data_IF_120454756544
#
_entry.id   IF_120454756544
#
_cell.length_a   1.000
_cell.length_b   1.000
_cell.length_c   1.000
_cell.angle_alpha   90.00
_cell.angle_beta   90.00
_cell.angle_gamma   90.00
#
_symmetry.space_group_name_H-M   'P 1'
#
loop_
_entity.id
_entity.type
_entity.pdbx_description
1 polymer ?
#
# COMPACT_ATOMS: atom_id res chain seq x y z
N UNK A 1 15.32 -50.36 -30.81
CA UNK A 1 14.50 -49.80 -29.91
C UNK A 1 15.41 -48.02 -30.18
N UNK A 2 15.03 -47.25 -30.61
CA UNK A 2 16.23 -46.11 -30.71
C UNK A 2 15.35 -44.86 -29.38
N UNK A 3 15.93 -44.81 -28.83
CA UNK A 3 16.18 -43.96 -27.78
C UNK A 3 15.80 -42.11 -28.13
N UNK A 4 14.99 -41.55 -27.87
CA UNK A 4 14.69 -40.24 -28.24
C UNK A 4 15.25 -39.82 -27.08
N UNK A 5 15.88 -38.84 -27.40
CA UNK A 5 17.13 -38.02 -26.60
C UNK A 5 16.16 -36.83 -26.77
N UNK A 6 14.97 -36.12 -25.64
CA UNK A 6 14.35 -34.85 -25.60
C UNK A 6 15.44 -34.11 -25.61
N UNK A 7 15.90 -33.17 -26.20
CA UNK A 7 16.69 -31.54 -26.13
C UNK A 7 15.76 -30.85 -25.29
N UNK A 8 15.31 -30.52 -24.09
CA UNK A 8 14.57 -29.17 -23.41
C UNK A 8 15.49 -28.05 -23.97
N UNK A 9 15.14 -27.29 -24.71
CA UNK A 9 15.17 -26.15 -25.02
C UNK A 9 14.76 -24.96 -24.14
N UNK A 10 15.71 -25.04 -22.97
CA UNK A 10 15.42 -23.94 -22.23
C UNK A 10 15.42 -22.11 -22.99
N UNK A 11 14.04 -21.81 -23.40
CA UNK A 11 14.34 -20.30 -23.90
C UNK A 11 14.07 -20.07 -22.46
N UNK A 12 15.59 -19.27 -22.02
CA UNK A 12 15.52 -18.54 -21.58
C UNK A 12 14.59 -17.31 -22.06
N UNK A 13 13.98 -16.44 -21.98
CA UNK A 13 12.73 -15.33 -22.13
C UNK A 13 13.98 -14.44 -20.96
N UNK A 14 14.75 -13.67 -21.30
CA UNK A 14 15.39 -12.94 -20.63
C UNK A 14 14.00 -11.79 -21.02
N UNK A 15 13.57 -11.15 -20.29
CA UNK A 15 12.77 -10.13 -20.42
C UNK A 15 13.50 -9.02 -20.08
N UNK A 16 13.34 -8.34 -21.14
CA UNK A 16 14.05 -7.00 -20.98
C UNK A 16 13.96 -6.21 -19.83
N UNK A 17 14.91 -5.88 -19.18
CA UNK A 17 14.87 -5.23 -17.76
C UNK A 17 14.50 -4.19 -18.12
N UNK A 18 12.67 -3.47 -17.55
CA UNK A 18 12.70 -2.10 -17.71
C UNK A 18 13.18 -1.34 -17.28
N UNK A 19 14.12 -0.65 -18.57
CA UNK A 19 15.34 0.30 -18.16
C UNK A 19 14.47 1.27 -17.93
N UNK A 20 14.68 2.38 -16.41
CA UNK A 20 14.06 3.60 -16.41
C UNK A 20 14.75 4.55 -17.92
N UNK A 21 13.89 5.01 -18.69
CA UNK A 21 13.83 5.28 -19.48
C UNK A 21 14.50 6.92 -19.22
N UNK A 22 15.41 7.57 -19.15
CA UNK A 22 16.02 9.00 -18.65
C UNK A 22 16.06 9.85 -19.91
N UNK A 23 15.87 10.89 -19.70
CA UNK A 23 15.63 11.57 -20.87
C UNK A 23 17.35 12.73 -19.81
N UNK A 24 18.43 12.47 -20.31
CA UNK A 24 19.19 13.31 -19.45
C UNK A 24 19.92 14.33 -20.33
N UNK A 25 19.81 15.43 -19.88
CA UNK A 25 19.95 16.71 -20.47
C UNK A 25 21.77 17.15 -20.12
N UNK A 26 22.79 17.29 -21.21
CA UNK A 26 23.88 17.59 -20.32
C UNK A 26 23.87 19.26 -19.70
N UNK A 27 25.02 19.19 -19.22
CA UNK A 27 25.09 20.01 -17.79
C UNK A 27 25.24 21.56 -18.67
N UNK A 28 25.60 21.60 -19.73
CA UNK A 28 25.79 22.28 -20.56
C UNK A 28 24.92 23.32 -21.29
N UNK A 29 23.75 22.55 -21.20
CA UNK A 29 22.60 22.86 -21.88
C UNK A 29 21.40 23.37 -20.66
N UNK A 30 21.96 23.40 -19.64
CA UNK A 30 21.13 23.76 -18.76
C UNK A 30 20.38 25.07 -18.55
N UNK A 31 21.27 26.34 -19.27
CA UNK A 31 20.73 26.89 -19.77
C UNK A 31 19.48 27.33 -20.24
N UNK A 32 18.90 26.36 -21.01
CA UNK A 32 18.04 26.22 -22.41
C UNK A 32 16.90 25.90 -21.22
N UNK A 33 16.63 24.95 -20.16
CA UNK A 33 15.76 24.19 -19.34
C UNK A 33 14.95 25.74 -18.63
N UNK A 34 13.67 25.32 -18.89
CA UNK A 34 12.69 26.08 -18.15
C UNK A 34 12.79 26.44 -16.56
N UNK A 35 12.61 27.49 -16.14
CA UNK A 35 12.62 27.41 -15.01
C UNK A 35 11.58 26.33 -13.94
N UNK A 36 12.02 26.13 -13.28
CA UNK A 36 10.72 24.87 -12.58
C UNK A 36 10.38 23.74 -12.93
N UNK A 37 11.28 23.21 -14.52
CA UNK A 37 10.65 22.31 -14.63
C UNK A 37 11.84 20.89 -14.40
N UNK A 38 11.52 19.64 -14.48
CA UNK A 38 12.12 18.45 -14.11
C UNK A 38 12.98 18.25 -14.93
N UNK A 39 14.48 17.87 -14.78
CA UNK A 39 15.35 17.33 -15.98
C UNK A 39 15.91 16.33 -15.33
N UNK A 40 16.08 15.12 -16.18
CA UNK A 40 17.34 13.92 -15.55
C UNK A 40 18.37 15.06 -15.74
N UNK A 41 19.53 14.36 -15.08
CA UNK A 41 20.92 15.03 -15.49
C UNK A 41 22.18 13.77 -14.56
N UNK A 42 23.29 13.41 -15.10
CA UNK A 42 24.17 12.12 -15.17
C UNK A 42 25.33 13.14 -15.08
N UNK A 43 26.13 12.99 -14.21
CA UNK A 43 27.70 13.33 -13.49
C UNK A 43 28.06 12.76 -12.60
N UNK A 44 29.43 12.84 -12.41
CA UNK A 44 30.18 12.38 -11.58
C UNK A 44 30.16 13.66 -10.36
N UNK A 45 30.42 13.36 -9.12
CA UNK A 45 30.49 13.93 -7.97
C UNK A 45 32.05 14.32 -7.72
N UNK A 46 32.30 15.98 -8.08
CA UNK A 46 33.67 16.05 -8.00
C UNK A 46 33.75 16.63 -6.88
N UNK A 47 33.34 17.09 -6.32
CA UNK A 47 33.05 17.83 -4.72
C UNK A 47 32.43 17.59 -3.70
N UNK A 48 32.11 17.43 -2.38
CA UNK A 48 30.86 17.18 -1.61
C UNK A 48 31.57 18.49 -0.40
N UNK A 49 31.14 19.39 -0.40
CA UNK A 49 31.07 20.46 1.09
C UNK A 49 31.10 19.81 2.07
N UNK A 50 31.18 20.70 3.24
CA UNK A 50 30.55 20.56 4.60
C UNK A 50 29.62 20.50 4.63
N UNK A 51 28.39 19.86 5.38
CA UNK A 51 27.15 20.40 5.96
C UNK A 51 26.96 20.97 6.88
N UNK A 52 25.95 21.96 5.65
CA UNK A 52 25.51 22.72 6.21
C UNK A 52 23.46 22.62 7.39
N UNK A 53 23.77 23.19 7.99
CA UNK A 53 22.39 23.02 8.97
C UNK A 53 21.34 24.64 8.54
N UNK A 54 19.94 24.45 8.07
CA UNK A 54 19.84 25.74 8.30
C UNK A 54 17.93 25.34 8.90
N UNK A 55 17.44 26.45 9.45
CA UNK A 55 15.83 26.18 10.01
C UNK A 55 14.74 26.55 9.08
N UNK A 56 13.82 25.74 8.74
CA UNK A 56 12.34 26.06 8.28
C UNK A 56 11.70 27.25 9.02
N UNK A 57 11.32 28.09 8.15
CA UNK A 57 10.31 28.88 8.87
C UNK A 57 9.08 28.17 9.76
N UNK A 58 8.56 27.01 9.56
CA UNK A 58 8.07 26.51 10.52
C UNK A 58 9.06 25.11 11.44
N UNK A 59 10.33 25.61 11.57
CA UNK A 59 11.15 24.84 12.73
C UNK A 59 11.77 23.54 12.19
N UNK A 60 11.39 23.39 11.63
CA UNK A 60 12.74 22.30 10.78
C UNK A 60 13.65 22.30 10.52
N UNK A 61 14.20 21.51 10.99
CA UNK A 61 16.06 21.52 10.52
C UNK A 61 16.56 20.38 9.44
N UNK A 62 16.90 21.54 8.42
CA UNK A 62 17.36 20.77 7.05
C UNK A 62 18.66 20.39 7.43
N UNK A 63 19.20 19.75 6.85
CA UNK A 63 20.82 18.90 6.38
C UNK A 63 20.54 18.96 5.15
N UNK A 64 21.88 20.54 4.36
CA UNK A 64 22.36 19.71 3.08
C UNK A 64 23.70 20.26 3.41
N UNK A 65 24.29 19.42 1.76
CA UNK A 65 26.02 19.73 1.47
C UNK A 65 25.99 20.12 0.08
N UNK A 66 26.41 20.76 -0.03
CA UNK A 66 26.74 21.25 -1.41
C UNK A 66 27.61 20.22 -2.71
N UNK A 67 26.78 19.79 -3.18
CA UNK A 67 27.89 18.65 -3.88
C UNK A 67 28.08 19.52 -5.30
N UNK A 68 29.28 19.35 -5.85
CA UNK A 68 29.94 19.54 -7.35
C UNK A 68 29.62 18.55 -8.47
N UNK A 69 28.36 18.31 -9.12
CA UNK A 69 28.44 17.07 -10.29
C UNK A 69 29.18 17.65 -11.38
N UNK A 70 29.95 17.10 -12.37
CA UNK A 70 30.57 17.70 -13.64
C UNK A 70 30.21 16.27 -14.55
N UNK A 71 30.02 16.86 -15.70
CA UNK A 71 29.40 15.48 -16.67
C UNK A 71 30.36 15.78 -17.79
N UNK A 72 30.29 14.88 -18.41
CA UNK A 72 31.61 14.88 -19.80
C UNK A 72 31.92 16.16 -20.40
N UNK A 73 30.91 16.66 -20.32
CA UNK A 73 30.90 18.48 -21.51
C UNK A 73 31.97 19.78 -20.34
N UNK A 74 32.27 18.82 -19.17
CA UNK A 74 33.19 19.61 -18.33
C UNK A 74 32.72 20.89 -17.52
N UNK A 75 31.43 20.77 -18.04
CA UNK A 75 30.48 21.80 -17.25
C UNK A 75 30.57 20.88 -15.64
N UNK A 76 29.99 22.50 -14.57
CA UNK A 76 29.88 22.21 -13.62
C UNK A 76 28.33 22.68 -13.08
N UNK A 77 27.50 21.94 -12.27
CA UNK A 77 26.84 22.41 -11.72
C UNK A 77 26.53 21.99 -10.02
N UNK A 78 26.77 23.14 -9.18
CA UNK A 78 26.79 23.56 -7.77
C UNK A 78 24.94 22.92 -7.20
N UNK A 79 25.35 22.24 -6.61
CA UNK A 79 23.60 21.62 -5.90
C UNK A 79 23.35 21.78 -4.63
N UNK A 80 22.82 22.24 -3.99
CA UNK A 80 22.71 21.68 -2.39
C UNK A 80 21.91 21.07 -2.38
N UNK A 81 22.15 19.76 -2.07
CA UNK A 81 21.56 18.88 -1.77
C UNK A 81 21.49 18.22 -0.32
N UNK A 82 20.18 18.04 0.13
CA UNK A 82 19.65 17.43 1.36
C UNK A 82 20.08 16.17 1.68
N UNK A 83 21.14 16.26 2.59
CA UNK A 83 21.50 14.89 3.50
C UNK A 83 20.38 14.40 3.78
N UNK A 84 19.75 13.36 3.15
CA UNK A 84 18.78 12.60 3.31
C UNK A 84 19.24 10.96 3.29
N UNK A 85 19.42 10.92 4.81
CA UNK A 85 19.81 9.59 5.67
C UNK A 85 18.83 8.63 4.97
N UNK A 86 19.15 7.78 4.40
CA UNK A 86 18.26 6.97 3.57
C UNK A 86 16.35 6.70 3.61
N UNK A 87 15.75 5.44 3.95
CA UNK A 87 14.85 5.30 3.65
C UNK A 87 14.28 4.96 5.42
N UNK A 88 13.47 5.75 5.68
CA UNK A 88 12.93 5.03 6.98
C UNK A 88 11.04 4.50 6.88
N UNK A 89 11.71 3.40 6.40
CA UNK A 89 10.41 2.34 6.44
C UNK A 89 9.57 2.13 7.57
N UNK A 90 8.49 2.32 7.50
CA UNK A 90 7.33 2.34 8.54
C UNK A 90 6.42 0.54 7.49
N UNK A 91 6.31 -0.09 8.80
CA UNK A 91 5.83 -1.22 8.75
C UNK A 91 4.49 -1.25 8.53
N UNK A 92 3.77 -1.77 7.74
CA UNK A 92 2.25 -1.69 7.35
C UNK A 92 1.39 -1.58 8.26
N UNK A 93 1.88 -2.61 9.70
CA UNK A 93 0.70 -2.44 10.40
C UNK A 93 0.52 -1.29 11.50
N UNK A 94 1.40 -0.31 11.27
CA UNK A 94 2.06 0.77 12.08
C UNK A 94 1.84 2.06 10.95
N UNK A 95 0.85 1.69 10.33
CA UNK A 95 0.10 2.62 9.29
C UNK A 95 -1.19 2.97 9.72
N UNK A 96 -1.76 1.76 10.09
CA UNK A 96 -2.84 2.46 10.77
C UNK A 96 -2.92 3.19 12.49
N UNK A 97 -1.76 3.48 12.69
CA UNK A 97 -1.58 3.94 13.80
C UNK A 97 -1.11 5.58 13.72
N UNK A 98 -1.16 5.91 12.59
CA UNK A 98 -0.45 7.28 12.14
C UNK A 98 -1.43 8.34 12.00
N UNK A 99 -1.14 9.32 11.99
CA UNK A 99 -2.35 10.26 11.93
C UNK A 99 -2.54 10.96 10.31
N UNK A 100 -3.99 11.10 9.72
CA UNK A 100 -3.97 11.45 8.32
C UNK A 100 -2.68 12.42 8.16
N UNK A 101 -2.52 12.85 7.22
CA UNK A 101 -1.85 14.01 6.37
C UNK A 101 -0.44 13.65 6.88
N UNK A 102 -0.20 12.75 7.64
CA UNK A 102 1.65 12.46 8.16
C UNK A 102 1.87 11.85 6.85
N UNK A 103 3.97 12.12 6.92
CA UNK A 103 4.02 11.26 5.86
C UNK A 103 5.18 10.11 6.22
N UNK A 104 5.08 9.38 5.72
CA UNK A 104 5.95 8.24 5.77
C UNK A 104 7.01 8.04 4.55
N UNK A 105 7.81 6.59 4.85
CA UNK A 105 8.86 6.28 4.36
C UNK A 105 8.04 4.70 3.66
N UNK A 106 7.82 4.11 2.87
CA UNK A 106 7.37 2.85 2.53
C UNK A 106 8.17 1.89 1.59
N UNK A 107 8.12 0.66 1.69
CA UNK A 107 8.63 -0.25 0.82
C UNK A 107 7.66 -1.56 0.29
N UNK A 108 7.21 -1.79 -0.58
CA UNK A 108 6.81 -2.95 -0.86
C UNK A 108 6.63 -3.24 -2.66
N UNK A 109 6.36 -4.67 -2.59
CA UNK A 109 5.99 -5.19 -3.88
C UNK A 109 4.54 -4.49 -4.57
N UNK A 110 4.44 -4.36 -5.92
CA UNK A 110 3.45 -4.10 -6.88
C UNK A 110 2.44 -5.47 -7.02
N UNK A 111 1.34 -5.65 -5.89
CA UNK A 111 0.56 -6.69 -6.21
C UNK A 111 -0.36 -6.72 -7.61
N UNK A 112 -1.18 -5.50 -7.48
CA UNK A 112 -1.99 -5.45 -8.57
C UNK A 112 -2.19 -3.71 -9.11
N UNK A 113 -2.42 -3.44 -10.76
CA UNK A 113 -2.44 -2.00 -10.82
C UNK A 113 -3.77 -1.88 -11.28
N UNK A 114 -4.64 -1.06 -10.79
CA UNK A 114 -6.10 -0.70 -11.31
C UNK A 114 -6.44 -0.38 -12.58
N UNK A 115 -7.09 -0.36 -13.39
CA UNK A 115 -7.06 0.98 -14.30
C UNK A 115 -7.75 1.95 -13.86
N UNK A 116 -7.59 3.25 -14.79
CA UNK A 116 -7.55 4.92 -14.39
C UNK A 116 -9.09 5.42 -14.01
N UNK A 117 -9.06 5.32 -13.47
CA UNK A 117 -10.84 6.26 -13.30
C UNK A 117 -11.06 7.85 -13.15
N UNK A 118 -11.81 8.35 -13.67
CA UNK A 118 -12.17 9.85 -13.76
C UNK A 118 -13.30 9.93 -12.51
N UNK A 119 -12.90 10.94 -11.84
CA UNK A 119 -13.52 11.41 -10.38
C UNK A 119 -13.81 12.80 -10.87
N UNK A 120 -15.05 13.56 -10.55
CA UNK A 120 -15.33 14.73 -10.82
C UNK A 120 -15.86 14.49 -9.49
N UNK A 121 -14.91 15.89 -9.06
CA UNK A 121 -15.46 16.54 -7.47
C UNK A 121 -16.75 17.17 -6.84
N UNK A 122 -17.04 17.67 -6.12
CA UNK A 122 -18.44 18.23 -5.56
C UNK A 122 -18.73 19.62 -6.36
N UNK A 123 -17.00 20.00 -6.74
CA UNK A 123 -17.19 21.22 -7.09
C UNK A 123 -17.11 21.33 -8.92
N UNK A 124 -17.04 20.53 -9.28
CA UNK A 124 -17.21 19.80 -10.59
C UNK A 124 -15.69 19.63 -11.29
N UNK A 125 -14.68 19.66 -10.49
CA UNK A 125 -12.89 19.74 -11.29
C UNK A 125 -13.05 17.81 -11.28
N UNK A 126 -12.47 17.57 -12.20
CA UNK A 126 -12.22 16.42 -12.92
C UNK A 126 -10.89 15.83 -12.60
N UNK A 127 -10.65 15.00 -11.98
CA UNK A 127 -9.57 14.65 -11.51
C UNK A 127 -9.38 13.12 -12.02
N UNK A 128 -8.02 12.23 -12.75
CA UNK A 128 -7.52 11.17 -13.24
C UNK A 128 -7.36 10.60 -11.98
N UNK A 129 -7.57 9.33 -11.53
CA UNK A 129 -7.19 8.44 -10.25
C UNK A 129 -7.00 7.09 -10.95
N UNK A 130 -5.74 6.44 -9.98
CA UNK A 130 -5.46 5.53 -10.43
C UNK A 130 -4.69 4.62 -9.10
N UNK A 131 -5.47 3.65 -8.79
CA UNK A 131 -5.36 2.91 -7.45
C UNK A 131 -4.40 1.53 -7.88
N UNK A 132 -3.08 1.49 -7.15
CA UNK A 132 -1.87 0.59 -6.98
C UNK A 132 -2.77 0.02 -5.68
N UNK A 133 -2.35 -1.48 -5.71
CA UNK A 133 -2.25 -2.66 -4.40
C UNK A 133 -0.78 -2.63 -4.44
N UNK A 134 -0.62 -2.50 -3.30
CA UNK A 134 1.15 -2.75 -2.47
C UNK A 134 1.12 -3.32 -1.78
N UNK A 135 1.68 -4.74 -1.79
CA UNK A 135 2.28 -5.55 -0.81
C UNK A 135 3.34 -5.57 0.00
N UNK A 136 3.34 -5.72 1.34
CA UNK A 136 4.55 -6.08 1.95
C UNK A 136 5.24 -7.58 1.79
N UNK A 137 6.20 -7.80 2.73
CA UNK A 137 7.09 -8.86 3.40
C UNK A 137 5.90 -9.87 4.02
N UNK A 138 5.19 -9.85 4.67
CA UNK A 138 4.00 -10.51 5.44
C UNK A 138 2.52 -10.03 4.77
N UNK A 139 2.71 -10.40 3.29
CA UNK A 139 1.09 -10.17 2.14
C UNK A 139 0.29 -9.50 2.40
N UNK A 140 0.63 -7.93 3.45
CA UNK A 140 -0.39 -7.12 3.66
C UNK A 140 -0.40 -6.19 2.64
N UNK A 141 -1.77 -5.61 2.32
CA UNK A 141 -1.86 -4.78 1.38
C UNK A 141 -2.34 -3.28 1.84
N UNK A 142 -1.98 -2.28 1.05
CA UNK A 142 -1.94 -0.98 0.97
C UNK A 142 -2.41 -0.54 -0.07
N UNK A 143 -3.01 0.67 -0.29
CA UNK A 143 -3.75 1.30 -2.00
C UNK A 143 -2.80 2.50 -1.60
N UNK A 144 -2.14 2.52 -2.93
CA UNK A 144 -2.01 4.07 -3.52
C UNK A 144 -2.00 4.38 -4.13
N UNK A 145 -3.13 5.82 -3.95
CA UNK A 145 -3.76 6.15 -5.35
C UNK A 145 -2.26 7.49 -5.87
N UNK A 146 -2.76 7.46 -7.27
CA UNK A 146 -2.17 8.37 -8.34
C UNK A 146 -3.11 9.37 -8.84
N UNK A 147 -2.60 9.95 -9.06
CA UNK A 147 -3.32 11.41 -9.30
C UNK A 147 -2.78 12.28 -10.56
N UNK A 148 -3.76 12.51 -11.64
CA UNK A 148 -3.38 12.98 -12.91
C UNK A 148 -2.34 12.80 -13.33
N UNK A 149 -1.20 13.67 -13.41
CA UNK A 149 0.18 13.85 -14.01
C UNK A 149 1.09 12.67 -13.47
N UNK A 150 1.08 11.82 -11.97
CA UNK A 150 1.55 11.32 -11.56
C UNK A 150 1.39 9.72 -12.00
N UNK A 151 -0.16 9.59 -12.95
CA UNK A 151 -0.60 8.33 -13.38
C UNK A 151 0.36 8.06 -14.62
N UNK A 152 0.81 9.33 -15.62
CA UNK A 152 1.56 8.86 -16.21
C UNK A 152 3.05 8.86 -16.28
N UNK A 153 3.52 9.63 -15.36
CA UNK A 153 4.72 8.91 -14.96
C UNK A 153 5.08 7.35 -14.35
N UNK A 154 3.75 6.99 -13.70
CA UNK A 154 3.97 5.81 -13.57
C UNK A 154 4.33 4.50 -14.65
N UNK A 155 4.71 4.28 -14.99
CA UNK A 155 5.30 2.97 -16.19
C UNK A 155 5.59 1.58 -15.20
N UNK A 156 5.66 1.24 -14.01
CA UNK A 156 5.63 0.04 -13.09
C UNK A 156 5.61 -0.90 -13.69
N UNK A 157 5.87 -2.38 -13.02
CA UNK A 157 4.84 -3.56 -13.68
C UNK A 157 4.29 -3.99 -12.52
N UNK A 158 3.10 -4.88 -12.22
CA UNK A 158 3.07 -6.18 -11.19
C UNK A 158 4.47 -6.56 -11.05
N UNK A 159 4.77 -7.28 -9.46
CA UNK A 159 5.85 -7.76 -9.37
C UNK A 159 7.80 -6.88 -9.06
N UNK A 160 7.20 -5.47 -9.91
CA UNK A 160 8.15 -4.52 -9.11
C UNK A 160 8.09 -4.31 -7.61
N UNK A 161 9.47 -4.19 -7.03
CA UNK A 161 9.63 -3.48 -5.76
C UNK A 161 9.30 -1.81 -5.65
N UNK A 162 8.61 -1.08 -5.11
CA UNK A 162 9.03 0.10 -4.69
C UNK A 162 9.09 0.29 -3.85
N UNK A 163 10.33 1.55 -3.35
CA UNK A 163 10.33 2.36 -2.19
C UNK A 163 9.78 3.84 -2.45
N UNK A 164 8.59 4.34 -1.50
CA UNK A 164 8.40 5.03 -1.87
C UNK A 164 8.53 6.66 -0.56
N UNK A 165 9.50 7.35 -0.53
CA UNK A 165 10.02 8.54 0.25
C UNK A 165 8.93 9.42 0.82
N UNK A 166 8.47 10.33 2.06
CA UNK A 166 7.15 10.99 2.12
C UNK A 166 6.35 10.37 0.88
N UNK A 167 5.77 9.58 1.28
CA UNK A 167 4.22 9.12 0.85
C UNK A 167 3.43 9.48 1.92
N UNK A 168 2.28 10.38 1.61
CA UNK A 168 1.29 10.72 2.44
C UNK A 168 0.04 9.84 2.90
N UNK A 169 -0.29 10.11 4.05
CA UNK A 169 -1.73 9.33 4.62
C UNK A 169 -2.69 9.64 3.91
N UNK A 170 -3.57 9.16 3.40
CA UNK A 170 -4.89 9.42 3.21
C UNK A 170 -5.75 8.74 3.95
N UNK A 171 -6.90 9.32 4.47
CA UNK A 171 -8.03 8.12 4.75
C UNK A 171 -9.30 8.42 4.34
N UNK A 172 -9.86 7.34 4.08
CA UNK A 172 -11.64 7.72 3.16
C UNK A 172 -12.30 6.82 3.77
N UNK A 173 -13.44 7.30 4.19
CA UNK A 173 -14.22 5.86 5.35
C UNK A 173 -13.15 4.86 5.80
N UNK A 174 -12.39 5.80 6.53
CA UNK A 174 -11.71 5.16 7.94
C UNK A 174 -10.30 4.38 7.22
N UNK A 175 -10.65 4.10 6.08
CA UNK A 175 -9.53 3.11 5.45
C UNK A 175 -8.00 4.16 5.09
N UNK A 176 -6.93 3.08 5.37
CA UNK A 176 -5.99 4.29 5.16
C UNK A 176 -5.56 4.15 3.40
N UNK A 177 -5.14 4.87 2.90
CA UNK A 177 -4.56 4.97 2.04
C UNK A 177 -2.98 5.72 1.87
N UNK A 178 -2.42 5.64 0.45
CA UNK A 178 -1.05 6.40 0.34
C UNK A 178 -1.31 7.32 -0.67
N UNK A 179 -1.03 8.55 -0.66
CA UNK A 179 -0.46 9.37 -1.92
C UNK A 179 0.46 9.99 -2.25
N UNK A 180 0.86 10.31 -3.10
CA UNK A 180 2.20 10.76 -3.48
C UNK A 180 1.89 12.71 -3.31
N UNK A 181 2.70 12.84 -3.01
CA UNK A 181 2.71 14.59 -3.14
C UNK A 181 4.29 14.94 -3.56
N UNK A 182 4.35 16.59 -3.90
CA UNK A 182 5.53 16.73 -4.92
C UNK A 182 7.12 16.77 -3.85
N UNK A 183 6.96 16.40 -2.75
CA UNK A 183 7.99 16.08 -2.25
C UNK A 183 8.22 14.26 -1.92
N UNK A 184 7.65 14.07 -2.41
CA UNK A 184 7.85 12.22 -2.77
C UNK A 184 8.41 11.86 -3.84
N UNK A 185 9.47 10.39 -3.05
CA UNK A 185 10.34 10.42 -4.27
C UNK A 185 10.10 8.75 -4.34
N UNK A 186 10.34 8.41 -5.88
CA UNK A 186 9.85 6.54 -5.67
C UNK A 186 11.30 6.23 -6.25
N UNK A 187 11.62 4.92 -5.82
CA UNK A 187 12.94 4.24 -5.98
C UNK A 187 12.07 2.77 -6.52
N UNK A 188 12.51 2.17 -7.85
CA UNK A 188 12.28 1.25 -8.40
C UNK A 188 13.74 0.27 -7.97
N UNK A 189 12.93 -0.90 -7.68
CA UNK A 189 13.71 -2.26 -7.25
C UNK A 189 15.38 -1.87 -6.54
N UNK A 190 14.64 -1.16 -5.30
CA UNK A 190 16.30 -0.45 -4.85
C UNK A 190 16.69 -1.48 -4.42
N UNK A 191 18.23 -1.62 -4.24
CA UNK A 191 19.59 -1.77 -3.97
C UNK A 191 19.31 -2.43 -2.15
N UNK A 192 18.04 -2.17 -1.46
CA UNK A 192 18.52 -2.34 -0.38
C UNK A 192 18.20 -3.69 0.33
N UNK A 193 18.45 -3.38 1.74
CA UNK A 193 18.14 -5.47 2.12
C UNK A 193 16.30 -5.66 2.48
N UNK A 194 15.54 -4.68 3.14
CA UNK A 194 14.25 -4.57 2.86
C UNK A 194 13.57 -5.55 1.50
N UNK A 195 13.74 -4.25 0.15
CA UNK A 195 13.73 -5.06 -1.25
C UNK A 195 13.94 -7.05 -1.63
N UNK A 196 15.45 -6.75 -0.88
CA UNK A 196 15.73 -8.37 -1.14
C UNK A 196 14.91 -9.37 -0.23
N UNK A 197 14.36 -9.03 0.78
CA UNK A 197 13.75 -9.57 1.84
C UNK A 197 12.33 -10.09 1.02
N UNK A 198 11.91 -8.71 0.26
CA UNK A 198 10.10 -8.35 0.02
C UNK A 198 10.54 -9.82 -1.08
N UNK A 199 11.51 -9.65 -2.24
CA UNK A 199 11.61 -10.59 -3.00
C UNK A 199 11.70 -12.15 -2.85
N UNK A 200 12.27 -12.79 -1.68
CA UNK A 200 12.55 -13.75 -1.35
C UNK A 200 11.49 -14.40 -0.84
N UNK A 201 10.90 -13.31 -0.03
CA UNK A 201 9.84 -14.10 0.73
C UNK A 201 8.15 -14.42 0.01
N UNK A 202 8.12 -13.32 -1.16
CA UNK A 202 7.15 -13.33 -2.16
C UNK A 202 7.31 -13.91 -3.24
N UNK A 203 8.12 -14.58 -3.81
CA UNK A 203 8.10 -15.61 -4.29
C UNK A 203 8.31 -17.26 -3.91
N UNK A 204 8.70 -17.62 -2.72
CA UNK A 204 8.21 -19.02 -2.52
C UNK A 204 6.95 -18.87 -1.72
N UNK A 205 6.39 -17.95 -1.99
CA UNK A 205 4.53 -18.40 -1.92
C UNK A 205 3.58 -18.36 -2.87
N UNK A 206 4.60 -18.78 -4.11
CA UNK A 206 3.22 -18.99 -5.63
C UNK A 206 3.26 -20.60 -5.43
N UNK A 207 3.09 -21.78 -4.41
CA UNK A 207 2.77 -22.65 -4.33
C UNK A 207 1.58 -23.04 -3.70
N UNK A 208 0.46 -22.88 -4.24
CA UNK A 208 -0.86 -23.53 -3.52
C UNK A 208 -0.73 -23.80 -2.24
N UNK A 209 -1.76 -23.21 -1.62
CA UNK A 209 -2.36 -23.98 0.29
C UNK A 209 -1.54 -22.87 1.16
N UNK A 210 -2.83 -22.19 1.92
CA UNK A 210 -2.05 -22.05 3.68
C UNK A 210 -2.09 -19.93 3.27
N UNK A 211 -2.48 -19.17 2.35
CA UNK A 211 -1.83 -17.84 2.14
C UNK A 211 -2.90 -17.08 3.24
N UNK A 212 -4.16 -17.64 3.38
CA UNK A 212 -5.67 -16.95 4.06
C UNK A 212 -5.70 -17.05 5.75
N UNK A 213 -4.34 -17.55 6.10
CA UNK A 213 -4.24 -17.54 7.52
C UNK A 213 -4.22 -16.38 8.89
N UNK A 214 -2.95 -15.76 7.83
CA UNK A 214 -2.15 -14.64 8.46
C UNK A 214 -2.95 -12.76 8.71
N UNK A 215 -4.09 -13.65 7.32
CA UNK A 215 -5.13 -12.03 7.33
C UNK A 215 -6.20 -11.96 8.50
N UNK A 216 -6.17 -12.53 9.71
CA UNK A 216 -7.36 -12.95 10.17
C UNK A 216 -7.34 -12.81 11.46
N UNK A 217 -7.92 -11.52 12.14
CA UNK A 217 -8.00 -11.60 13.34
C UNK A 217 -8.49 -13.67 14.16
N UNK A 218 -7.88 -13.92 15.36
CA UNK A 218 -8.62 -14.82 16.12
C UNK A 218 -9.79 -14.14 16.78
N UNK A 219 -10.62 -14.98 17.21
CA UNK A 219 -11.80 -14.53 17.86
C UNK A 219 -11.52 -13.74 19.22
N UNK A 220 -10.51 -15.04 19.35
CA UNK A 220 -10.21 -14.14 21.08
C UNK A 220 -9.43 -12.69 21.16
N UNK A 221 -8.90 -12.75 20.32
CA UNK A 221 -8.44 -11.40 20.09
C UNK A 221 -9.19 -9.72 20.07
N UNK A 222 -10.32 -10.43 19.55
CA UNK A 222 -11.69 -9.36 18.83
C UNK A 222 -11.90 -8.41 20.42
N UNK A 223 -11.81 -9.04 21.47
CA UNK A 223 -12.59 -8.55 22.38
C UNK A 223 -11.38 -7.22 23.32
N UNK A 224 -10.18 -7.51 22.60
CA UNK A 224 -9.40 -6.37 23.24
C UNK A 224 -8.89 -5.13 22.08
N UNK A 225 -10.05 -5.42 21.06
CA UNK A 225 -9.97 -4.42 20.19
C UNK A 225 -10.79 -3.25 20.27
N UNK A 226 -10.56 -2.09 19.95
CA UNK A 226 -10.79 -0.84 19.89
C UNK A 226 -12.69 -0.62 19.16
N UNK A 227 -13.77 -0.39 19.95
CA UNK A 227 -15.04 -0.47 18.89
C UNK A 227 -14.76 0.41 17.47
N UNK A 228 -15.56 0.12 16.37
CA UNK A 228 -14.94 0.42 14.71
C UNK A 228 -13.81 0.36 14.33
N UNK A 229 -12.57 -0.88 15.02
CA UNK A 229 -12.03 -1.82 14.22
C UNK A 229 -11.99 -2.40 13.41
N UNK A 230 -11.75 -2.43 11.86
CA UNK A 230 -12.44 -3.18 11.10
C UNK A 230 -11.03 -4.24 11.13
N UNK A 231 -11.72 -5.63 10.97
CA UNK A 231 -10.95 -6.84 10.81
C UNK A 231 -11.97 -7.79 10.45
N UNK A 232 -11.00 -8.99 9.69
CA UNK A 232 -11.29 -10.16 8.95
C UNK A 232 -11.12 -11.08 10.23
N UNK A 233 -11.97 -12.04 9.65
CA UNK A 233 -12.33 -13.24 10.47
C UNK A 233 -12.86 -14.71 9.69
N UNK A 234 -11.78 -15.47 9.84
CA UNK A 234 -12.64 -16.71 9.27
C UNK A 234 -13.13 -17.74 10.43
N UNK A 235 -14.32 -18.04 10.02
CA UNK A 235 -15.02 -19.10 11.02
C UNK A 235 -15.63 -20.21 10.53
N UNK A 236 -16.21 -21.03 11.26
CA UNK A 236 -17.00 -21.35 11.32
C UNK A 236 -18.29 -21.44 11.31
N UNK A 237 -19.43 -21.26 11.18
CA UNK A 237 -20.74 -21.35 11.46
C UNK A 237 -20.96 -22.68 11.90
N UNK A 238 -21.52 -21.79 13.84
CA UNK A 238 -22.29 -22.80 14.52
C UNK A 238 -23.85 -23.10 14.71
N UNK A 239 -23.84 -21.72 14.21
CA UNK A 239 -25.85 -21.70 14.54
C UNK A 239 -26.32 -20.53 13.96
N UNK A 240 -27.53 -20.85 13.66
CA UNK A 240 -28.17 -19.80 12.66
C UNK A 240 -29.63 -19.36 12.88
N UNK A 241 -29.63 -18.39 13.59
CA UNK A 241 -31.12 -18.06 14.23
C UNK A 241 -31.75 -17.50 13.58
N UNK A 242 -33.08 -17.46 13.59
CA UNK A 242 -34.40 -16.74 12.65
C UNK A 242 -34.01 -15.41 12.25
N UNK A 243 -34.71 -14.85 11.90
CA UNK A 243 -35.01 -13.56 11.30
C UNK A 243 -35.47 -13.02 12.52
N UNK A 244 -35.58 -12.37 13.15
CA UNK A 244 -36.41 -11.23 14.19
C UNK A 244 -37.20 -9.94 13.14
N UNK A 245 -37.79 -9.45 13.77
CA UNK A 245 -38.16 -7.78 13.36
C UNK A 245 -38.02 -6.69 14.47
N UNK A 246 -37.32 -6.35 14.61
CA UNK A 246 -36.96 -4.87 15.86
C UNK A 246 -37.32 -3.62 15.19
N UNK A 247 -37.68 -2.64 16.79
CA UNK A 247 -38.43 -1.38 16.06
C UNK A 247 -36.98 -0.47 16.99
N UNK A 248 -36.87 0.74 16.00
CA UNK A 248 -36.39 1.66 16.66
C UNK A 248 -37.40 2.72 17.39
N UNK A 249 -36.54 3.27 17.97
CA UNK A 249 -37.17 4.41 18.93
C UNK A 249 -38.46 5.08 18.48
N UNK A 250 -38.22 5.35 16.90
CA UNK A 250 -38.86 5.94 15.78
C UNK A 250 -40.20 5.26 15.58
N UNK A 251 -40.02 4.36 15.35
CA UNK A 251 -41.09 3.25 14.97
C UNK A 251 -40.66 2.43 13.53
N UNK A 252 -39.21 2.39 13.18
CA UNK A 252 -38.53 1.95 11.89
C UNK A 252 -38.31 0.67 12.35
N UNK A 253 -39.03 0.23 11.50
CA UNK A 253 -38.98 -1.48 11.53
C UNK A 253 -37.77 -1.97 10.62
N UNK A 254 -36.71 -3.04 11.75
CA UNK A 254 -35.11 -3.52 10.90
C UNK A 254 -35.43 -5.13 11.15
N UNK A 255 -34.67 -5.79 10.16
CA UNK A 255 -34.60 -7.25 10.37
C UNK A 255 -33.21 -7.69 10.90
N UNK A 256 -33.74 -8.28 11.76
CA UNK A 256 -32.06 -8.86 12.74
C UNK A 256 -32.20 -10.16 12.76
N UNK A 257 -30.82 -10.96 12.60
CA UNK A 257 -30.24 -12.20 12.77
C UNK A 257 -29.27 -12.30 13.25
N UNK A 258 -28.75 -13.27 14.10
CA UNK A 258 -27.98 -13.55 15.25
C UNK A 258 -27.20 -14.77 14.22
N UNK A 259 -26.09 -14.70 13.90
CA UNK A 259 -25.18 -16.11 13.64
C UNK A 259 -23.95 -16.57 14.71
N UNK A 260 -23.90 -17.28 15.19
CA UNK A 260 -22.56 -17.88 15.93
C UNK A 260 -21.61 -18.46 15.10
N UNK A 261 -20.55 -17.64 15.37
CA UNK A 261 -19.01 -18.22 14.13
C UNK A 261 -18.05 -18.59 15.74
N UNK A 262 -17.60 -19.56 15.35
CA UNK A 262 -16.61 -20.43 16.20
C UNK A 262 -14.85 -20.68 14.53
N UNK A 263 -14.10 -20.29 15.79
CA UNK A 263 -12.66 -20.31 15.11
C UNK A 263 -11.93 -21.49 16.07
N UNK A 264 -10.78 -21.69 15.96
CA UNK A 264 -9.67 -22.43 16.86
C UNK A 264 -9.59 -22.11 18.39
N UNK A 265 -9.62 -20.88 18.13
CA UNK A 265 -9.33 -19.97 19.40
C UNK A 265 -10.47 -19.54 20.70
N UNK A 266 -11.85 -18.98 19.71
CA UNK A 266 -12.65 -18.72 20.70
C UNK A 266 -14.23 -18.37 19.88
N UNK A 267 -15.23 -18.31 20.30
CA UNK A 267 -16.90 -17.90 19.76
C UNK A 267 -17.20 -16.26 19.71
N UNK A 268 -17.95 -16.25 18.85
CA UNK A 268 -18.44 -14.71 18.68
C UNK A 268 -19.66 -14.71 17.96
N UNK A 269 -20.53 -13.58 18.45
CA UNK A 269 -22.04 -13.72 18.04
C UNK A 269 -22.28 -12.52 16.88
N UNK A 270 -22.43 -12.57 15.55
CA UNK A 270 -21.99 -11.60 14.46
C UNK A 270 -23.74 -11.32 14.22
N UNK A 271 -24.57 -10.00 14.23
CA UNK A 271 -25.85 -9.51 14.37
C UNK A 271 -25.75 -9.03 12.50
N UNK A 272 -26.31 -9.92 11.75
CA UNK A 272 -26.72 -9.13 10.14
C UNK A 272 -27.98 -8.39 10.65
N UNK A 273 -28.13 -7.34 9.33
CA UNK A 273 -29.07 -5.86 9.52
C UNK A 273 -29.79 -6.47 8.11
N UNK A 274 -31.19 -6.05 7.75
CA UNK A 274 -31.68 -5.70 6.60
C UNK A 274 -31.84 -6.66 5.25
N UNK A 275 -31.65 -6.97 4.80
CA UNK A 275 -31.23 -7.52 3.17
C UNK A 275 -29.97 -8.58 3.38
N UNK A 276 -28.83 -8.20 4.61
CA UNK A 276 -28.55 -9.53 4.88
C UNK A 276 -28.85 -10.44 6.28
N UNK A 277 -30.06 -9.67 6.82
CA UNK A 277 -30.58 -10.73 7.68
C UNK A 277 -31.43 -12.02 6.79
N UNK A 278 -32.00 -11.07 5.72
CA UNK A 278 -33.44 -11.82 5.41
C UNK A 278 -32.75 -12.84 3.95
N UNK A 279 -31.17 -12.12 3.59
CA UNK A 279 -31.04 -13.31 2.50
C UNK A 279 -29.87 -14.10 2.73
N UNK A 280 -29.34 -14.52 3.85
CA UNK A 280 -28.10 -14.81 4.33
C UNK A 280 -28.83 -16.11 4.74
N UNK A 281 -28.08 -17.19 3.63
CA UNK A 281 -28.11 -18.90 3.47
C UNK A 281 -27.11 -19.30 3.36
N UNK A 282 -26.95 -19.78 5.01
CA UNK A 282 -26.17 -20.91 4.95
C UNK A 282 -25.95 -22.35 5.84
N UNK A 283 -25.46 -23.00 5.95
CA UNK A 283 -25.64 -24.13 6.68
C UNK A 283 -24.46 -24.64 7.79
N UNK A 284 -25.06 -24.96 9.10
CA UNK A 284 -24.23 -25.36 9.72
C UNK A 284 -22.52 -26.06 9.39
N UNK A 285 -21.91 -25.79 10.31
CA UNK A 285 -20.05 -26.34 9.54
C UNK A 285 -19.95 -25.56 8.57
N UNK A 286 -20.37 -24.22 7.49
CA UNK A 286 -19.76 -23.55 6.77
C UNK A 286 -18.49 -23.11 7.14
N UNK A 287 -17.56 -22.96 6.61
CA UNK A 287 -16.49 -22.45 6.65
C UNK A 287 -16.95 -20.52 6.26
N UNK A 288 -17.03 -19.77 6.80
CA UNK A 288 -17.04 -18.52 6.35
C UNK A 288 -15.55 -17.50 6.40
N UNK A 289 -15.88 -16.21 5.02
CA UNK A 289 -15.10 -15.67 5.46
C UNK A 289 -15.87 -14.13 5.44
N UNK A 290 -15.45 -13.45 6.54
CA UNK A 290 -15.53 -12.15 6.97
C UNK A 290 -14.55 -11.14 6.42
N UNK A 291 -14.73 -10.09 5.71
CA UNK A 291 -13.64 -8.88 5.69
C UNK A 291 -14.41 -7.84 5.28
N UNK A 292 -13.79 -6.96 5.94
CA UNK A 292 -13.69 -5.31 5.92
C UNK A 292 -15.07 -5.06 6.62
N UNK A 293 -15.17 -5.85 7.94
CA UNK A 293 -16.18 -5.37 8.46
C UNK A 293 -16.13 -4.67 10.19
N UNK A 294 -16.67 -3.96 10.39
CA UNK A 294 -16.64 -2.71 11.19
C UNK A 294 -17.35 -3.32 12.23
N UNK A 295 -16.35 -3.50 13.84
CA UNK A 295 -16.48 -3.56 15.01
C UNK A 295 -17.86 -2.76 15.16
N UNK A 296 -18.92 -3.18 15.66
CA UNK A 296 -20.13 -2.18 16.67
C UNK A 296 -20.60 -2.97 17.64
N UNK A 297 -20.82 -2.19 18.49
CA UNK A 297 -20.86 -2.67 19.43
C UNK A 297 -21.17 -3.96 20.41
N UNK A 298 -19.88 -4.27 21.13
CA UNK A 298 -19.44 -5.27 21.83
C UNK A 298 -20.59 -4.96 23.03
N UNK A 299 -21.83 -6.11 23.17
CA UNK A 299 -22.48 -5.90 24.30
C UNK A 299 -21.65 -7.68 24.98
N UNK A 300 -20.84 -7.06 26.15
CA UNK A 300 -20.40 -8.55 27.03
C UNK A 300 -21.79 -8.65 27.65
N UNK A 301 -22.38 -10.08 27.34
CA UNK A 301 -22.61 -10.39 28.56
C UNK A 301 -21.42 -11.41 29.44
N UNK A 302 -20.86 -10.52 30.48
CA UNK A 302 -20.54 -11.16 31.31
C UNK A 302 -21.40 -12.48 31.97
N UNK A 303 -21.25 -13.53 31.74
CA UNK A 303 -21.85 -14.54 32.79
C UNK A 303 -22.11 -14.45 33.67
#
# INVERSE_FOLDING_TARGET
QKKKTHHCKINTFITPESKMEFEFIKLKNLVDVKKDQTIDVIGIIKNMGKVQTSKTAKGAILKRKEIVIIDDTKSKVKKFDLIEFGFKFVKFNMIYNKEKNTNIDVIAKIGQIKETENITSVHGDNYEKKEIILINENNRNITLNLWNEKIKLFKEKKEDIIAIKNAKIGEYNHIKNLSLINSSRISINPGVPEATKIREECQEQNQDTELDKTMYTKIEKILNLVNQTIINVIAVIEYIGDTDTVFAKDRREFKKREIKLIDNSDEITLTLWNENAENFIAEKDTKIKIEKRELTNIKVKNI
#
